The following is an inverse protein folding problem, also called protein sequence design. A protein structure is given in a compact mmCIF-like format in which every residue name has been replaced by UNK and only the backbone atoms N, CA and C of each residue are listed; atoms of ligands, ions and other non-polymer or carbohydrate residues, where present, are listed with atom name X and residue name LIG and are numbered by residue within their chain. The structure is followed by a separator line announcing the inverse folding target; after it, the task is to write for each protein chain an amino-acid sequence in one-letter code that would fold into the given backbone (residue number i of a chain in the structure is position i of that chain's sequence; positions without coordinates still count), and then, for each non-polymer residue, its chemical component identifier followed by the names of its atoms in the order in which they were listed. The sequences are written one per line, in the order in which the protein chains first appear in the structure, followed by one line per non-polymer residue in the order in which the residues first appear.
data_IF_625670828512
#
_entry.id   IF_625670828512
#
_cell.length_a   1.000
_cell.length_b   1.000
_cell.length_c   1.000
_cell.angle_alpha   90.00
_cell.angle_beta   90.00
_cell.angle_gamma   90.00
#
_symmetry.space_group_name_H-M   'P 1'
#
loop_
_entity.id
_entity.type
_entity.pdbx_description
1 polymer ?
#
# COMPACT_ATOMS: atom_id res chain seq x y z
N UNK A 1 -103.89 2.84 -51.52
CA UNK A 1 -105.24 2.45 -50.53
C UNK A 1 -105.35 1.41 -50.42
N UNK A 2 -105.54 0.62 -49.04
CA UNK A 2 -105.84 -0.84 -48.85
C UNK A 2 -107.72 0.08 -49.19
N UNK A 3 -108.30 -1.11 -50.23
CA UNK A 3 -110.03 -1.34 -50.21
C UNK A 3 -110.50 -1.64 -48.99
N UNK A 4 -111.09 -0.96 -48.47
CA UNK A 4 -111.83 -1.35 -47.13
C UNK A 4 -113.12 -1.95 -47.86
N UNK A 5 -113.20 -3.78 -48.33
CA UNK A 5 -114.60 -4.03 -48.04
C UNK A 5 -115.40 -3.99 -46.88
N UNK A 6 -116.00 -3.15 -46.50
CA UNK A 6 -117.28 -3.03 -45.66
C UNK A 6 -118.00 -4.37 -45.70
N UNK A 7 -118.29 -5.12 -44.63
CA UNK A 7 -118.19 -6.53 -44.82
C UNK A 7 -120.07 -6.06 -44.35
N UNK A 8 -120.58 -7.07 -45.59
CA UNK A 8 -122.03 -7.51 -45.31
C UNK A 8 -122.79 -8.40 -44.87
N UNK A 9 -123.34 -8.01 -43.76
CA UNK A 9 -124.07 -8.92 -42.95
C UNK A 9 -125.31 -9.79 -43.29
N UNK A 10 -125.58 -10.88 -42.72
CA UNK A 10 -127.04 -11.64 -43.01
C UNK A 10 -128.10 -11.57 -42.05
N UNK A 11 -127.50 -10.57 -40.85
CA UNK A 11 -127.97 -10.07 -39.65
C UNK A 11 -127.70 -9.40 -38.60
N UNK A 12 -127.98 -8.60 -38.17
CA UNK A 12 -127.75 -8.00 -37.03
C UNK A 12 -127.02 -8.49 -35.89
N UNK A 13 -127.05 -9.69 -35.41
CA UNK A 13 -126.37 -10.45 -34.73
C UNK A 13 -124.90 -10.82 -35.33
N UNK A 14 -124.97 -11.27 -36.52
CA UNK A 14 -123.14 -11.13 -37.22
C UNK A 14 -122.38 -10.00 -37.29
N UNK A 15 -123.20 -8.59 -37.86
CA UNK A 15 -122.15 -7.90 -37.23
C UNK A 15 -122.25 -7.37 -36.11
N UNK A 16 -122.72 -7.71 -35.17
CA UNK A 16 -122.56 -7.55 -33.53
C UNK A 16 -120.97 -8.24 -33.18
N UNK A 17 -121.21 -9.61 -33.76
CA UNK A 17 -120.57 -10.34 -33.53
C UNK A 17 -118.72 -10.65 -34.36
N UNK A 18 -119.02 -9.73 -35.61
CA UNK A 18 -118.12 -9.53 -36.26
C UNK A 18 -117.01 -8.25 -35.83
N UNK A 19 -118.13 -7.13 -35.54
CA UNK A 19 -117.49 -6.08 -34.27
C UNK A 19 -116.44 -6.31 -33.05
N UNK A 20 -117.29 -6.91 -32.61
CA UNK A 20 -116.71 -7.78 -31.40
C UNK A 20 -115.48 -8.11 -31.19
N UNK A 21 -115.24 -9.29 -32.90
CA UNK A 21 -113.76 -9.94 -32.73
C UNK A 21 -113.20 -9.26 -33.51
N UNK A 22 -113.03 -8.12 -34.26
CA UNK A 22 -112.30 -6.72 -34.78
C UNK A 22 -112.19 -6.46 -33.33
N UNK A 23 -112.94 -6.01 -32.37
CA UNK A 23 -112.30 -5.20 -31.24
C UNK A 23 -111.57 -6.05 -30.62
N UNK A 24 -111.68 -7.08 -30.07
CA UNK A 24 -111.01 -8.06 -29.37
C UNK A 24 -109.40 -8.42 -30.00
N UNK A 25 -109.68 -8.25 -31.65
CA UNK A 25 -107.99 -8.58 -32.03
C UNK A 25 -107.40 -6.88 -31.67
N UNK A 26 -108.46 -5.88 -31.95
CA UNK A 26 -107.84 -4.43 -31.79
C UNK A 26 -107.18 -4.56 -30.55
N UNK A 27 -107.85 -4.98 -29.42
CA UNK A 27 -107.46 -5.10 -28.03
C UNK A 27 -106.00 -5.73 -27.87
N UNK A 28 -105.96 -6.62 -28.33
CA UNK A 28 -104.69 -7.76 -28.52
C UNK A 28 -104.08 -7.17 -28.90
N UNK A 29 -103.55 -6.77 -30.16
CA UNK A 29 -102.64 -6.45 -30.93
C UNK A 29 -102.32 -4.87 -30.06
N UNK A 30 -103.20 -4.29 -29.46
CA UNK A 30 -102.44 -3.12 -28.38
C UNK A 30 -101.84 -3.63 -27.51
N UNK A 31 -102.69 -4.93 -26.89
CA UNK A 31 -101.65 -5.23 -25.39
C UNK A 31 -100.76 -5.69 -25.66
N UNK A 32 -100.17 -6.53 -26.70
CA UNK A 32 -99.08 -7.12 -27.30
C UNK A 32 -98.59 -5.98 -27.70
N UNK A 33 -98.69 -5.32 -28.36
CA UNK A 33 -97.28 -4.09 -28.58
C UNK A 33 -97.38 -2.91 -27.52
N UNK A 34 -98.08 -2.97 -26.27
CA UNK A 34 -97.58 -2.74 -24.92
C UNK A 34 -96.68 -3.60 -24.35
N UNK A 35 -96.66 -5.11 -24.37
CA UNK A 35 -96.10 -5.73 -23.85
C UNK A 35 -94.32 -5.66 -24.79
N UNK A 36 -94.34 -5.65 -25.88
CA UNK A 36 -93.09 -5.54 -26.32
C UNK A 36 -92.30 -4.56 -26.30
N UNK A 37 -93.25 -3.14 -26.08
CA UNK A 37 -92.88 -2.11 -25.49
C UNK A 37 -92.13 -1.78 -24.65
N UNK A 38 -92.51 -2.68 -23.33
CA UNK A 38 -92.03 -2.81 -21.45
C UNK A 38 -90.44 -3.90 -21.61
N UNK A 39 -90.48 -4.42 -22.88
CA UNK A 39 -89.71 -5.19 -22.77
C UNK A 39 -88.22 -4.98 -23.26
N UNK A 40 -88.53 -4.10 -24.59
CA UNK A 40 -87.77 -3.45 -25.13
C UNK A 40 -87.16 -2.07 -24.21
N UNK A 41 -88.50 -1.33 -23.29
CA UNK A 41 -87.76 -0.68 -22.75
C UNK A 41 -87.25 -1.17 -21.21
N UNK A 42 -87.27 -2.37 -21.06
CA UNK A 42 -86.68 -3.25 -19.77
C UNK A 42 -85.32 -3.57 -20.42
N UNK A 43 -85.31 -4.12 -21.39
CA UNK A 43 -83.52 -4.36 -22.44
C UNK A 43 -82.89 -2.77 -22.50
N UNK A 44 -83.85 -1.78 -22.76
CA UNK A 44 -82.81 -0.93 -22.84
C UNK A 44 -82.24 -0.21 -21.62
N UNK A 45 -82.52 -0.21 -20.26
CA UNK A 45 -82.82 -0.24 -19.16
C UNK A 45 -81.50 -1.01 -18.56
N UNK A 46 -81.14 -2.48 -18.61
CA UNK A 46 -80.54 -3.29 -18.22
C UNK A 46 -78.89 -3.10 -19.25
N UNK A 47 -79.38 -2.71 -20.39
CA UNK A 47 -78.05 -2.33 -21.27
C UNK A 47 -77.58 -1.22 -21.17
N UNK A 48 -78.33 0.06 -20.54
CA UNK A 48 -77.70 1.10 -20.07
C UNK A 48 -76.89 1.00 -18.66
N UNK A 49 -77.43 -0.39 -17.77
CA UNK A 49 -76.59 -0.03 -16.82
C UNK A 49 -75.54 -1.29 -16.96
N UNK A 50 -75.40 -2.30 -17.61
CA UNK A 50 -74.15 -2.77 -17.82
C UNK A 50 -72.94 -1.75 -18.69
N UNK A 51 -73.69 -0.86 -19.42
CA UNK A 51 -72.78 -0.45 -19.96
C UNK A 51 -72.19 0.85 -18.94
N UNK A 52 -73.29 1.47 -18.09
CA UNK A 52 -72.43 1.97 -16.91
C UNK A 52 -71.47 1.16 -15.83
N UNK A 53 -71.73 0.20 -15.73
CA UNK A 53 -70.74 -0.91 -15.01
C UNK A 53 -69.46 -0.61 -15.68
N UNK A 54 -69.00 -1.16 -16.89
CA UNK A 54 -68.56 -1.35 -17.69
C UNK A 54 -67.52 0.04 -17.71
N UNK A 55 -68.20 1.46 -17.78
CA UNK A 55 -67.86 2.40 -17.63
C UNK A 55 -67.19 2.82 -16.28
N UNK A 56 -67.94 2.72 -15.14
CA UNK A 56 -67.48 2.73 -13.41
C UNK A 56 -65.96 1.89 -13.62
N UNK A 57 -65.69 0.68 -13.71
CA UNK A 57 -64.54 -0.68 -14.10
C UNK A 57 -63.75 0.26 -14.48
N UNK A 58 -63.80 1.04 -16.39
CA UNK A 58 -62.52 1.55 -16.35
C UNK A 58 -62.36 2.68 -16.10
N UNK A 59 -63.46 3.69 -15.59
CA UNK A 59 -62.58 4.70 -14.84
C UNK A 59 -61.79 4.28 -13.90
N UNK A 60 -62.44 3.31 -13.34
CA UNK A 60 -61.45 2.89 -11.73
C UNK A 60 -60.32 2.58 -12.17
N UNK A 61 -60.13 1.85 -12.89
CA UNK A 61 -58.40 1.15 -13.58
C UNK A 61 -57.84 2.36 -14.35
N UNK A 62 -58.61 3.12 -14.93
CA UNK A 62 -57.83 4.36 -14.96
C UNK A 62 -57.12 5.33 -13.96
N UNK A 63 -58.17 5.26 -12.73
CA UNK A 63 -57.46 6.20 -11.58
C UNK A 63 -56.36 5.40 -10.75
N UNK A 64 -56.19 3.76 -10.83
CA UNK A 64 -55.66 3.14 -10.08
C UNK A 64 -54.40 3.00 -11.13
N UNK A 65 -54.16 3.12 -12.49
CA UNK A 65 -53.33 3.62 -13.51
C UNK A 65 -52.07 4.73 -13.33
N UNK A 66 -53.32 5.95 -12.86
CA UNK A 66 -52.79 7.54 -12.68
C UNK A 66 -52.51 7.96 -11.40
N UNK A 67 -52.55 6.47 -10.51
CA UNK A 67 -51.82 6.74 -8.94
C UNK A 67 -50.49 6.05 -9.08
N UNK A 68 -50.58 5.04 -9.23
CA UNK A 68 -49.20 3.84 -10.03
C UNK A 68 -48.25 4.66 -10.93
N UNK A 69 -49.11 5.67 -11.74
CA UNK A 69 -47.91 6.15 -12.38
C UNK A 69 -47.38 7.55 -11.70
N UNK A 70 -47.95 8.06 -11.12
CA UNK A 70 -47.93 8.92 -10.24
C UNK A 70 -47.01 8.61 -9.13
N UNK A 71 -46.82 7.67 -8.59
CA UNK A 71 -46.06 7.20 -7.39
C UNK A 71 -44.60 6.57 -7.92
N UNK A 72 -44.95 6.10 -9.20
CA UNK A 72 -43.21 5.47 -10.41
C UNK A 72 -42.60 6.31 -10.37
N UNK A 73 -43.49 7.94 -10.59
CA UNK A 73 -42.60 9.17 -11.07
C UNK A 73 -42.03 9.82 -9.89
N UNK A 74 -42.51 9.51 -8.43
CA UNK A 74 -41.95 10.09 -7.16
C UNK A 74 -40.79 9.21 -7.37
N UNK A 75 -40.79 7.83 -7.18
CA UNK A 75 -39.50 7.21 -6.88
C UNK A 75 -38.83 7.29 -7.84
N UNK A 76 -39.23 7.30 -8.94
CA UNK A 76 -38.13 7.79 -9.93
C UNK A 76 -37.15 9.33 -9.32
N UNK A 77 -37.92 9.91 -9.07
CA UNK A 77 -37.20 11.26 -9.34
C UNK A 77 -36.09 11.07 -7.90
N UNK A 78 -37.11 10.48 -6.79
CA UNK A 78 -35.86 10.06 -6.14
C UNK A 78 -34.81 9.26 -5.63
N UNK A 79 -34.94 7.95 -7.04
CA UNK A 79 -33.47 7.73 -6.95
C UNK A 79 -32.90 8.25 -7.81
N UNK A 80 -33.15 9.09 -8.70
CA UNK A 80 -32.29 10.14 -9.72
C UNK A 80 -31.64 11.31 -8.10
N UNK A 81 -32.34 12.07 -7.59
CA UNK A 81 -31.96 12.71 -6.63
C UNK A 81 -30.53 11.88 -5.75
N UNK A 82 -30.98 11.01 -5.36
CA UNK A 82 -29.64 9.85 -4.68
C UNK A 82 -28.90 9.70 -4.98
N UNK A 83 -29.25 9.14 -6.53
CA UNK A 83 -28.32 9.28 -7.54
C UNK A 83 -26.89 10.92 -7.38
N UNK A 84 -27.80 11.59 -8.08
CA UNK A 84 -26.68 12.85 -8.05
C UNK A 84 -26.20 13.46 -6.76
N UNK A 85 -26.78 13.23 -5.69
CA UNK A 85 -25.72 13.04 -4.34
C UNK A 85 -24.92 12.39 -4.46
N UNK A 86 -25.33 11.10 -4.31
CA UNK A 86 -23.85 10.32 -4.20
C UNK A 86 -22.66 10.49 -5.15
N UNK A 87 -22.97 10.88 -6.48
CA UNK A 87 -22.36 10.85 -7.68
C UNK A 87 -21.62 11.87 -7.17
N UNK A 88 -22.09 13.22 -6.57
CA UNK A 88 -21.25 14.76 -6.36
C UNK A 88 -20.49 14.13 -4.87
N UNK A 89 -21.03 13.68 -4.14
CA UNK A 89 -20.10 13.10 -2.84
C UNK A 89 -19.05 12.36 -3.27
N UNK A 90 -19.45 11.31 -3.87
CA UNK A 90 -17.79 10.33 -4.91
C UNK A 90 -17.07 11.20 -5.63
N UNK A 91 -17.54 12.49 -6.37
CA UNK A 91 -16.46 13.13 -7.43
C UNK A 91 -15.48 14.15 -6.21
N UNK A 92 -16.46 14.57 -5.33
CA UNK A 92 -15.75 15.34 -4.12
C UNK A 92 -14.71 14.52 -3.53
N UNK A 93 -15.04 13.38 -2.96
CA UNK A 93 -14.22 12.83 -2.09
C UNK A 93 -13.14 12.01 -3.23
N UNK A 94 -13.31 11.82 -4.27
CA UNK A 94 -12.20 11.63 -5.67
C UNK A 94 -11.15 12.81 -5.66
N UNK A 95 -11.48 13.80 -5.87
CA UNK A 95 -10.73 14.91 -5.76
C UNK A 95 -9.84 15.41 -5.06
N UNK A 96 -10.53 15.08 -3.88
CA UNK A 96 -10.01 15.66 -2.35
C UNK A 96 -8.42 14.68 -2.20
N UNK A 97 -8.49 13.08 -2.77
CA UNK A 97 -7.67 11.89 -2.69
C UNK A 97 -7.15 12.51 -4.08
N UNK A 98 -7.21 12.87 -4.64
CA UNK A 98 -6.11 13.35 -6.46
C UNK A 98 -5.01 14.26 -5.20
N UNK A 99 -5.36 15.39 -4.96
CA UNK A 99 -5.11 16.28 -3.80
C UNK A 99 -4.28 16.19 -2.78
N UNK A 100 -4.54 14.63 -2.03
CA UNK A 100 -3.76 14.41 -0.69
C UNK A 100 -2.42 13.91 -1.35
N UNK A 101 -2.80 12.75 -2.74
CA UNK A 101 -1.94 12.04 -3.45
C UNK A 101 -1.09 12.74 -4.23
N UNK A 102 -1.24 14.36 -4.65
CA UNK A 102 -0.47 15.03 -5.41
C UNK A 102 0.46 16.13 -4.36
N UNK A 103 0.03 16.34 -3.25
CA UNK A 103 0.92 16.83 -1.99
C UNK A 103 1.84 15.63 -1.34
N UNK A 104 1.35 14.36 -0.94
CA UNK A 104 2.16 13.61 -0.80
C UNK A 104 3.44 12.96 -1.43
N UNK A 105 3.06 13.43 -3.49
CA UNK A 105 4.27 12.95 -3.68
C UNK A 105 5.07 13.79 -3.83
N UNK A 106 4.67 15.29 -3.56
CA UNK A 106 5.52 16.70 -3.44
C UNK A 106 6.31 16.38 -2.19
N UNK A 107 5.88 16.41 -1.32
CA UNK A 107 6.50 16.50 -0.05
C UNK A 107 7.67 14.83 -0.34
N UNK A 108 7.57 14.04 -0.65
CA UNK A 108 8.79 13.13 -0.76
C UNK A 108 9.46 13.18 -1.93
N UNK A 109 9.15 13.76 -2.88
CA UNK A 109 10.04 14.26 -4.10
C UNK A 109 11.19 15.53 -3.41
N UNK A 110 10.23 16.32 -2.82
CA UNK A 110 11.07 17.28 -2.02
C UNK A 110 12.25 16.68 -0.64
N UNK A 111 11.52 15.66 -0.20
CA UNK A 111 12.50 15.06 0.97
C UNK A 111 14.15 13.99 0.40
N UNK A 112 13.33 13.61 -1.30
CA UNK A 112 14.60 12.71 -1.91
C UNK A 112 15.74 13.96 -2.37
N UNK A 113 14.87 14.85 -2.81
CA UNK A 113 16.03 16.16 -2.86
C UNK A 113 17.02 16.69 -1.90
N UNK A 114 16.20 16.68 -0.34
CA UNK A 114 17.03 17.33 0.50
C UNK A 114 17.90 15.49 1.33
N UNK A 115 17.69 14.89 0.75
CA UNK A 115 18.55 13.48 1.05
C UNK A 115 19.87 14.01 0.16
N UNK A 116 19.87 13.70 -1.15
CA UNK A 116 21.13 14.33 -1.85
C UNK A 116 21.76 15.41 -1.51
N UNK A 117 21.17 16.35 -0.99
CA UNK A 117 21.99 17.77 -0.42
C UNK A 117 22.51 17.20 0.80
N UNK A 118 21.94 16.66 1.94
CA UNK A 118 22.67 15.98 3.16
C UNK A 118 23.85 15.18 2.72
N UNK A 119 23.85 13.93 1.77
CA UNK A 119 24.59 13.54 1.71
C UNK A 119 25.82 14.08 0.89
N UNK A 120 25.64 15.04 -0.15
CA UNK A 120 26.77 15.71 -0.65
C UNK A 120 27.36 16.40 0.41
N UNK A 121 26.51 17.24 1.37
CA UNK A 121 27.28 18.07 2.30
C UNK A 121 27.84 16.95 3.29
N UNK A 122 27.83 15.52 3.65
CA UNK A 122 28.57 15.17 4.35
C UNK A 122 29.99 14.33 3.46
N UNK A 123 30.04 13.96 2.41
CA UNK A 123 30.85 13.72 1.45
C UNK A 123 32.03 15.10 1.17
N UNK A 124 31.31 16.56 1.34
CA UNK A 124 32.94 17.29 0.73
C UNK A 124 32.94 17.67 2.68
N UNK A 125 32.04 17.22 3.47
CA UNK A 125 32.51 17.23 5.09
C UNK A 125 33.56 16.22 5.25
N UNK A 126 33.35 15.12 4.68
CA UNK A 126 34.38 13.76 4.93
C UNK A 126 36.02 14.35 3.75
N UNK A 127 35.56 15.03 3.05
CA UNK A 127 36.72 15.19 2.43
C UNK A 127 37.30 16.36 2.93
N UNK A 128 36.85 17.33 3.36
CA UNK A 128 37.64 18.61 4.52
C UNK A 128 38.33 17.82 5.74
N UNK A 129 37.21 16.58 6.91
CA UNK A 129 37.92 16.36 7.75
C UNK A 129 39.28 15.60 7.04
N UNK A 130 39.55 15.18 5.82
CA UNK A 130 40.62 14.25 5.44
C UNK A 130 41.86 15.11 5.20
N UNK A 131 41.38 16.31 4.84
CA UNK A 131 42.55 17.45 4.31
C UNK A 131 42.90 17.65 5.90
N UNK A 132 41.91 17.82 6.44
CA UNK A 132 42.87 18.66 8.19
C UNK A 132 43.48 17.66 9.09
N UNK A 133 43.36 16.22 8.62
CA UNK A 133 43.83 15.52 9.41
C UNK A 133 45.34 14.97 8.24
N UNK A 134 45.49 15.15 7.08
CA UNK A 134 46.70 15.24 6.82
C UNK A 134 47.56 17.04 6.76
N UNK A 135 47.08 17.24 6.65
CA UNK A 135 47.23 18.82 7.66
C UNK A 135 48.24 18.71 9.09
N UNK A 136 47.56 17.71 9.38
CA UNK A 136 47.68 17.84 11.30
C UNK A 136 49.38 16.67 11.17
N UNK A 137 49.18 15.74 9.95
CA UNK A 137 50.06 14.69 9.96
C UNK A 137 51.51 15.32 9.17
N UNK A 138 51.36 16.29 8.40
CA UNK A 138 52.31 17.24 8.04
C UNK A 138 53.27 18.23 8.90
N UNK A 139 52.18 18.44 9.97
CA UNK A 139 52.83 19.43 10.72
C UNK A 139 53.36 18.58 11.80
N UNK A 140 53.21 17.57 12.33
CA UNK A 140 53.72 16.30 13.33
C UNK A 140 54.87 15.82 12.73
N UNK A 141 54.82 15.51 11.69
CA UNK A 141 56.02 15.05 11.18
C UNK A 141 57.17 16.08 10.82
N UNK A 142 57.12 16.95 10.59
CA UNK A 142 57.86 18.55 10.53
C UNK A 142 58.32 19.02 12.29
N UNK A 143 57.26 18.87 12.95
CA UNK A 143 58.20 18.83 14.22
C UNK A 143 58.87 17.78 14.75
N UNK A 144 58.60 16.36 14.80
CA UNK A 144 59.53 15.50 14.78
C UNK A 144 60.97 15.79 14.22
N UNK A 145 60.80 15.93 12.80
CA UNK A 145 62.29 16.58 12.66
C UNK A 145 62.71 17.68 13.04
N UNK A 146 62.26 19.13 13.70
CA UNK A 146 62.76 19.76 14.05
C UNK A 146 63.28 19.30 15.89
N UNK A 147 62.28 17.56 16.56
CA UNK A 147 62.92 17.76 17.76
C UNK A 147 64.19 17.07 17.49
N UNK A 148 64.08 15.93 16.67
CA UNK A 148 65.54 15.44 15.95
C UNK A 148 67.04 16.37 15.67
N UNK A 149 66.37 17.38 15.19
CA UNK A 149 67.58 18.06 14.91
C UNK A 149 68.12 18.70 15.59
N UNK A 150 67.40 19.01 17.24
CA UNK A 150 67.63 19.58 18.43
C UNK A 150 68.33 18.55 19.24
N UNK A 151 67.58 17.67 19.27
CA UNK A 151 68.64 16.59 19.79
C UNK A 151 69.87 16.10 19.45
N UNK A 152 70.13 16.12 18.19
CA UNK A 152 71.54 16.35 17.71
C UNK A 152 72.34 17.49 18.08
N UNK A 153 71.70 18.62 17.82
CA UNK A 153 72.58 19.52 18.25
C UNK A 153 73.21 19.76 19.91
N UNK A 154 71.91 19.18 20.50
CA UNK A 154 72.22 19.08 21.97
C UNK A 154 73.05 18.23 22.27
N UNK A 155 73.29 17.15 21.58
CA UNK A 155 75.06 15.89 21.64
C UNK A 155 76.11 16.81 21.23
N UNK A 156 76.04 17.76 20.29
CA UNK A 156 77.15 18.54 19.43
C UNK A 156 77.74 19.20 20.48
N UNK A 157 76.37 19.79 21.50
CA UNK A 157 76.66 20.66 22.67
C UNK A 157 77.52 19.67 23.61
N UNK A 158 76.98 18.75 23.99
CA UNK A 158 77.47 17.75 24.92
C UNK A 158 78.86 17.11 24.66
N UNK A 159 79.33 16.90 23.25
CA UNK A 159 80.52 16.57 22.67
C UNK A 159 81.59 17.58 23.12
N UNK A 160 81.18 19.09 22.78
CA UNK A 160 81.87 20.35 23.01
C UNK A 160 82.25 20.96 24.20
N UNK A 161 81.04 20.04 25.68
CA UNK A 161 81.98 20.72 26.33
C UNK A 161 82.55 19.20 27.53
N UNK A 162 82.37 18.25 27.22
CA UNK A 162 83.29 17.27 27.39
C UNK A 162 85.14 17.46 26.70
N UNK A 163 84.97 17.77 25.39
CA UNK A 163 86.17 18.14 24.45
C UNK A 163 86.89 19.74 25.40
N UNK A 164 86.16 20.64 26.01
CA UNK A 164 86.52 21.41 26.84
C UNK A 164 86.70 21.14 27.97
N UNK A 165 86.50 20.14 29.06
CA UNK A 165 86.60 19.80 29.97
C UNK A 165 87.73 18.77 29.62
N UNK A 166 88.22 17.78 28.64
CA UNK A 166 89.57 17.26 28.29
C UNK A 166 90.68 18.14 28.25
N UNK A 167 90.83 19.49 27.25
CA UNK A 167 91.34 20.45 27.67
C UNK A 167 91.66 21.10 28.79
N UNK A 168 91.02 21.06 29.54
CA UNK A 168 90.88 21.70 30.77
C UNK A 168 91.79 20.93 31.29
N UNK A 169 91.42 19.58 31.41
CA UNK A 169 92.20 18.14 32.30
C UNK A 169 93.84 18.62 32.03
N UNK A 170 94.14 18.74 30.37
CA UNK A 170 95.14 18.77 29.67
C UNK A 170 95.87 19.88 30.30
N UNK A 171 95.73 20.97 30.16
CA UNK A 171 95.99 22.34 30.66
C UNK A 171 96.75 22.32 32.53
N UNK A 172 96.17 21.57 32.91
CA UNK A 172 96.18 21.35 34.50
C UNK A 172 97.52 20.52 34.95
N UNK A 173 97.29 19.10 33.85
CA UNK A 173 98.33 18.36 33.90
C UNK A 173 99.34 18.76 33.24
N UNK A 174 99.28 19.62 32.19
CA UNK A 174 100.65 20.65 31.44
C UNK A 174 101.08 21.58 32.59
N UNK A 175 100.31 22.06 33.32
CA UNK A 175 100.66 23.39 34.12
C UNK A 175 101.59 22.30 35.06
N UNK A 176 101.27 21.05 35.44
CA UNK A 176 101.98 20.38 36.95
C UNK A 176 103.23 19.82 37.05
N UNK A 177 103.36 19.32 35.26
CA UNK A 177 104.28 19.12 34.81
C UNK A 177 105.51 20.02 34.50
N UNK A 178 104.97 21.32 34.44
CA UNK A 178 106.02 22.33 34.20
C UNK A 178 106.53 22.89 35.45
N UNK A 179 106.04 22.15 36.67
CA UNK A 179 106.12 22.74 38.29
C UNK A 179 106.92 21.74 38.78
N UNK A 180 106.63 20.47 37.92
CA UNK A 180 107.55 18.96 37.90
C UNK A 180 108.85 19.35 37.41
N UNK A 181 109.31 20.16 36.06
CA UNK A 181 109.94 20.30 36.06
C UNK A 181 110.58 21.45 35.98
N UNK A 182 110.52 22.45 36.82
CA UNK A 182 111.21 23.48 37.65
C UNK A 182 111.28 22.79 38.68
N UNK A 183 111.09 22.20 39.74
CA UNK A 183 111.56 21.38 40.90
C UNK A 183 112.82 20.47 41.00
N UNK A 184 112.67 19.56 39.26
CA UNK A 184 113.52 18.57 39.20
C UNK A 184 114.74 19.53 38.55
N UNK A 185 114.75 20.32 37.97
CA UNK A 185 115.70 21.31 37.41
C UNK A 185 116.38 22.50 38.60
N UNK A 186 115.79 22.14 39.71
CA UNK A 186 116.69 22.83 41.03
C UNK A 186 117.24 21.88 41.68
N UNK A 187 116.81 20.65 41.65
CA UNK A 187 117.67 19.12 42.77
C UNK A 187 118.40 18.58 41.19
N UNK A 188 118.34 18.87 40.32
CA UNK A 188 119.83 18.55 39.54
C UNK A 188 120.64 19.06 39.62
N UNK A 189 121.05 20.04 40.27
CA UNK A 189 122.37 21.23 40.37
C UNK A 189 123.09 20.54 42.42
N UNK A 190 123.15 19.03 41.85
CA UNK A 190 124.31 17.85 42.61
C UNK A 190 124.37 16.88 41.97
N UNK A 191 125.35 16.27 41.87
CA UNK A 191 125.37 15.19 40.55
C UNK A 191 125.85 14.00 41.00
N UNK A 192 125.17 12.30 40.50
CA UNK A 192 126.09 11.35 39.92
C UNK A 192 124.36 10.26 39.14
N UNK A 193 124.97 9.82 38.08
CA UNK A 193 125.95 9.67 36.81
C UNK A 193 125.88 7.83 37.29
N UNK A 194 125.18 6.92 36.40
CA UNK A 194 125.17 5.93 35.81
C UNK A 194 124.36 5.52 34.73
N UNK A 195 124.77 4.43 33.81
CA UNK A 195 124.78 4.01 32.46
C UNK A 195 123.73 2.37 32.02
N UNK A 196 123.35 2.23 31.42
CA UNK A 196 122.99 1.25 30.66
C UNK A 196 121.77 1.38 29.36
N UNK A 197 121.92 0.60 28.12
CA UNK A 197 122.89 0.34 27.64
C UNK A 197 123.04 -1.89 27.68
N UNK A 198 122.35 -2.69 26.79
CA UNK A 198 122.14 -2.87 25.24
C UNK A 198 121.25 -3.87 24.99
N UNK A 199 120.40 -3.49 23.95
CA UNK A 199 119.96 -4.97 22.84
C UNK A 199 119.00 -5.83 23.65
N UNK A 200 118.49 -7.01 23.04
CA UNK A 200 118.29 -6.95 21.59
C UNK A 200 117.52 -8.06 21.22
N UNK A 201 116.49 -8.00 20.40
CA UNK A 201 115.35 -9.28 19.47
C UNK A 201 114.99 -10.09 19.01
N UNK A 202 114.22 -10.71 18.60
CA UNK A 202 113.63 -12.09 18.09
C UNK A 202 112.94 -13.17 18.62
N UNK A 203 111.44 -13.04 18.34
CA UNK A 203 110.70 -13.93 17.82
C UNK A 203 110.18 -15.36 17.75
N UNK A 204 109.23 -15.60 18.51
CA UNK A 204 108.51 -17.26 18.32
C UNK A 204 106.90 -16.83 19.04
N UNK A 205 105.99 -17.99 18.43
CA UNK A 205 104.58 -18.04 18.04
C UNK A 205 104.29 -19.39 18.26
N UNK A 206 103.05 -20.27 18.47
CA UNK A 206 102.04 -19.91 18.75
C UNK A 206 100.92 -20.21 19.55
N UNK A 207 100.10 -19.50 20.05
CA UNK A 207 98.54 -20.49 20.41
C UNK A 207 97.57 -19.73 21.61
N UNK A 208 96.82 -20.02 21.13
CA UNK A 208 95.44 -20.52 20.84
C UNK A 208 93.95 -19.25 20.39
N UNK A 209 93.29 -19.25 19.23
CA UNK A 209 92.00 -19.45 18.66
C UNK A 209 91.28 -17.96 19.68
N UNK A 210 90.91 -17.24 18.38
CA UNK A 210 90.30 -15.73 19.34
C UNK A 210 88.60 -16.11 18.45
N UNK A 211 87.73 -15.45 18.59
CA UNK A 211 86.17 -14.55 18.12
C UNK A 211 85.81 -13.75 18.32
N UNK A 212 85.38 -12.69 17.97
CA UNK A 212 84.96 -11.71 17.86
C UNK A 212 83.92 -10.69 16.87
N UNK A 213 83.29 -9.46 16.65
CA UNK A 213 83.12 -9.06 16.41
C UNK A 213 81.84 -8.87 15.59
N UNK A 214 81.11 -7.61 15.12
CA UNK A 214 79.71 -7.08 14.61
C UNK A 214 79.61 -6.88 13.31
N UNK A 215 78.67 -6.84 12.56
CA UNK A 215 78.22 -5.32 11.65
C UNK A 215 79.30 -4.90 10.78
N UNK A 216 79.02 -5.05 9.57
CA UNK A 216 77.91 -3.76 8.85
C UNK A 216 78.09 -3.94 7.53
N UNK A 217 77.22 -3.03 6.97
CA UNK A 217 76.24 -3.09 5.51
C UNK A 217 77.47 -3.10 4.10
N UNK A 218 76.84 -3.14 3.17
CA UNK A 218 77.04 -2.70 1.86
C UNK A 218 76.42 -3.55 0.58
N UNK A 219 75.71 -2.25 -0.48
CA UNK A 219 74.88 -2.78 -1.55
C UNK A 219 75.29 -2.31 -2.97
N UNK A 220 75.37 -2.35 -4.20
CA UNK A 220 74.09 -3.47 -4.71
C UNK A 220 74.54 -3.99 -5.69
N UNK A 221 73.82 -4.52 -7.35
CA UNK A 221 72.66 -4.22 -8.09
C UNK A 221 71.99 -5.35 -8.61
N UNK A 222 71.16 -5.15 -8.90
CA UNK A 222 70.05 -5.34 -10.22
C UNK A 222 69.87 -7.29 -10.28
N UNK A 223 68.94 -7.31 -11.04
CA UNK A 223 67.57 -7.29 -12.01
C UNK A 223 66.16 -7.87 -11.78
N UNK A 224 65.28 -7.22 -12.39
CA UNK A 224 64.13 -8.03 -12.85
C UNK A 224 62.60 -7.77 -11.79
N UNK A 225 61.41 -8.09 -12.71
CA UNK A 225 60.45 -7.15 -11.83
C UNK A 225 58.88 -7.34 -12.12
N UNK A 226 58.43 -6.18 -11.47
CA UNK A 226 56.68 -6.48 -11.33
C UNK A 226 56.71 -6.39 -9.42
N UNK A 227 55.97 -4.73 -9.84
CA UNK A 227 54.64 -4.11 -10.05
C UNK A 227 53.53 -4.80 -10.24
N UNK A 228 52.31 -4.48 -9.32
CA UNK A 228 51.95 -3.20 -9.02
C UNK A 228 50.29 -3.48 -7.68
N UNK A 229 50.33 -2.12 -7.56
CA UNK A 229 49.63 -1.57 -6.21
C UNK A 229 48.01 -2.17 -6.86
N UNK A 230 46.91 -2.12 -6.33
CA UNK A 230 46.05 -1.66 -6.48
C UNK A 230 44.30 -1.76 -5.40
N UNK A 231 43.74 -1.17 -5.13
CA UNK A 231 42.83 -0.69 -4.20
C UNK A 231 41.64 -2.55 -4.46
N UNK A 232 40.71 -2.60 -3.18
CA UNK A 232 39.85 -3.12 -3.03
C UNK A 232 38.43 -2.53 -2.86
N UNK A 233 37.56 -2.35 -4.03
CA UNK A 233 36.40 -1.62 -4.04
C UNK A 233 35.95 -2.75 -4.54
N UNK A 234 34.50 -2.92 -4.24
CA UNK A 234 32.82 -3.71 -4.60
C UNK A 234 32.27 -3.33 -5.91
N UNK A 235 32.28 -4.34 -6.89
CA UNK A 235 31.60 -4.07 -8.46
C UNK A 235 30.26 -4.57 -7.71
N UNK A 236 29.03 -3.51 -7.91
CA UNK A 236 28.02 -3.61 -8.85
C UNK A 236 27.30 -3.58 -9.74
N UNK A 237 26.80 -4.84 -10.34
CA UNK A 237 26.74 -5.47 -11.97
C UNK A 237 25.37 -5.61 -11.87
N UNK A 238 24.70 -5.43 -13.34
CA UNK A 238 23.16 -6.22 -12.93
C UNK A 238 23.62 -7.63 -13.95
N UNK A 239 21.67 -7.96 -13.22
CA UNK A 239 21.34 -9.24 -14.27
C UNK A 239 22.55 -11.07 -14.77
N UNK A 240 21.95 -11.94 -13.53
CA UNK A 240 21.33 -12.50 -14.55
C UNK A 240 20.19 -12.84 -13.61
N UNK A 241 19.42 -14.13 -14.46
CA UNK A 241 17.74 -14.40 -13.77
C UNK A 241 17.68 -16.08 -14.13
N UNK A 242 18.59 -17.04 -12.64
CA UNK A 242 18.68 -18.25 -13.01
C UNK A 242 19.07 -18.86 -11.40
N UNK A 243 17.83 -19.20 -10.34
CA UNK A 243 18.21 -19.24 -8.95
C UNK A 243 17.27 -20.34 -8.46
N UNK A 244 16.14 -21.19 -8.98
CA UNK A 244 14.96 -21.56 -8.25
C UNK A 244 15.42 -22.75 -7.27
N UNK A 245 16.40 -22.70 -6.60
CA UNK A 245 16.74 -23.92 -5.53
C UNK A 245 17.06 -22.86 -4.28
N UNK A 246 16.40 -22.97 -3.06
CA UNK A 246 16.95 -23.24 -1.78
C UNK A 246 17.67 -22.07 -0.66
N UNK A 247 17.57 -20.92 -1.55
CA UNK A 247 17.83 -19.77 -0.33
C UNK A 247 16.89 -19.35 0.36
N UNK A 248 16.45 -19.41 1.70
CA UNK A 248 15.22 -19.37 2.86
C UNK A 248 14.21 -17.82 2.87
N UNK A 249 13.57 -17.99 2.72
CA UNK A 249 12.93 -16.21 2.52
C UNK A 249 13.26 -15.78 3.34
N UNK A 250 13.59 -14.27 3.53
CA UNK A 250 14.17 -13.59 4.46
C UNK A 250 12.78 -13.04 5.73
N UNK A 251 12.78 -13.17 6.53
CA UNK A 251 11.76 -13.03 7.76
C UNK A 251 10.47 -12.25 7.38
N UNK A 252 11.21 -10.72 6.76
CA UNK A 252 10.64 -9.59 6.71
C UNK A 252 9.33 -10.15 5.00
N UNK A 253 10.07 -11.08 3.91
CA UNK A 253 9.63 -11.69 3.40
C UNK A 253 8.68 -12.58 3.51
N UNK A 254 8.67 -13.10 4.62
CA UNK A 254 7.76 -14.09 5.07
C UNK A 254 6.36 -13.83 5.57
N UNK A 255 7.31 -12.74 6.49
CA UNK A 255 5.91 -12.11 7.23
C UNK A 255 4.96 -10.87 6.61
N UNK A 256 4.92 -10.70 5.49
CA UNK A 256 4.38 -10.16 4.16
C UNK A 256 3.85 -11.13 3.19
N UNK A 257 4.30 -12.07 3.72
CA UNK A 257 3.53 -13.46 2.55
C UNK A 257 2.44 -13.59 3.52
N UNK A 258 2.82 -13.68 4.94
CA UNK A 258 1.74 -13.99 5.70
C UNK A 258 0.44 -13.43 5.96
N UNK A 259 0.96 -11.88 6.01
CA UNK A 259 -0.02 -10.95 5.86
C UNK A 259 -1.17 -10.83 4.71
N UNK A 260 -0.49 -11.05 3.58
CA UNK A 260 -1.39 -11.36 2.31
C UNK A 260 -1.60 -12.22 2.60
N UNK A 261 -1.73 -13.48 2.40
CA UNK A 261 -2.28 -14.62 2.92
C UNK A 261 -3.45 -14.77 3.73
N UNK A 262 -3.64 -14.02 5.03
CA UNK A 262 -4.52 -13.67 5.89
C UNK A 262 -5.39 -12.50 5.43
N UNK A 263 -5.04 -12.10 4.76
CA UNK A 263 -6.10 -10.64 4.13
C UNK A 263 -6.78 -11.04 3.24
N UNK A 264 -6.09 -12.03 2.49
CA UNK A 264 -7.05 -12.78 1.62
C UNK A 264 -8.04 -13.68 1.69
N UNK A 265 -7.43 -14.57 3.21
CA UNK A 265 -8.39 -15.29 3.77
C UNK A 265 -9.52 -15.19 4.32
N UNK A 266 -9.32 -13.59 4.98
CA UNK A 266 -10.42 -12.41 5.50
C UNK A 266 -11.40 -12.47 4.14
N UNK A 267 -10.81 -12.01 2.83
CA UNK A 267 -11.58 -11.48 1.89
C UNK A 267 -12.61 -12.59 1.14
N UNK A 268 -12.27 -13.75 1.51
CA UNK A 268 -12.57 -15.26 1.19
C UNK A 268 -13.30 -15.23 1.92
N UNK A 269 -13.41 -15.19 3.44
CA UNK A 269 -14.77 -15.80 4.21
C UNK A 269 -15.80 -14.47 3.89
N UNK A 270 -15.10 -13.38 4.13
CA UNK A 270 -16.28 -12.13 3.42
C UNK A 270 -17.07 -12.71 2.89
N UNK A 271 -16.79 -12.99 1.49
CA UNK A 271 -17.37 -13.63 -0.15
C UNK A 271 -18.41 -14.45 0.38
N UNK A 272 -17.63 -16.05 1.43
CA UNK A 272 -18.54 -16.92 1.45
C UNK A 272 -20.07 -16.47 2.54
N UNK A 273 -19.93 -15.84 3.48
CA UNK A 273 -20.54 -15.15 4.09
C UNK A 273 -21.99 -14.49 3.26
N UNK A 274 -21.58 -13.64 2.41
CA UNK A 274 -22.31 -12.75 1.76
C UNK A 274 -22.95 -13.75 0.08
N UNK A 275 -22.17 -14.74 -0.08
CA UNK A 275 -22.95 -15.89 -0.92
C UNK A 275 -23.70 -16.99 0.23
N UNK A 276 -23.22 -16.99 1.15
CA UNK A 276 -24.52 -17.90 1.93
C UNK A 276 -25.72 -17.08 1.90
N UNK A 277 -25.44 -16.10 2.49
CA UNK A 277 -26.91 -14.73 3.02
C UNK A 277 -27.60 -14.84 1.13
N UNK A 278 -27.06 -14.80 0.01
CA UNK A 278 -27.49 -14.45 -1.13
C UNK A 278 -27.73 -16.03 -1.75
N UNK A 279 -27.65 -17.34 -0.98
CA UNK A 279 -28.34 -18.45 -1.20
C UNK A 279 -29.61 -18.68 0.00
N UNK A 280 -29.54 -17.92 0.68
CA UNK A 280 -30.27 -18.46 1.94
C UNK A 280 -31.93 -17.10 1.13
N UNK A 281 -31.31 -16.32 0.74
CA UNK A 281 -32.11 -15.04 0.27
C UNK A 281 -32.77 -15.97 -1.33
N UNK A 282 -32.05 -16.57 -1.74
CA UNK A 282 -32.71 -17.62 -2.82
C UNK A 282 -33.66 -18.65 -2.52
N UNK A 283 -33.49 -18.80 -1.39
CA UNK A 283 -34.30 -20.71 -0.98
C UNK A 283 -35.80 -19.62 -0.67
N UNK A 284 -35.17 -18.75 0.19
CA UNK A 284 -37.05 -17.71 0.87
C UNK A 284 -37.58 -17.33 -0.77
N UNK A 285 -36.91 -16.76 -1.71
CA UNK A 285 -37.65 -16.87 -2.72
C UNK A 285 -38.26 -17.96 -3.42
N UNK A 286 -37.87 -19.02 -3.41
CA UNK A 286 -37.87 -20.54 -3.94
C UNK A 286 -39.09 -21.22 -3.12
N UNK A 287 -39.81 -20.76 -2.19
CA UNK A 287 -40.96 -20.93 -1.69
C UNK A 287 -42.10 -20.17 -1.85
N UNK A 288 -42.70 -19.99 -3.04
CA UNK A 288 -44.00 -19.34 -3.06
C UNK A 288 -45.06 -20.69 -2.96
N UNK A 289 -46.33 -20.60 -2.40
CA UNK A 289 -47.43 -21.07 -2.19
C UNK A 289 -47.39 -22.62 -1.54
N UNK A 290 -47.87 -22.53 -0.07
CA UNK A 290 -48.19 -23.26 0.87
C UNK A 290 -48.07 -22.13 1.97
N UNK A 291 -49.23 -21.48 2.83
CA UNK A 291 -50.82 -21.41 2.15
C UNK A 291 -51.15 -20.07 2.79
N UNK A 292 -52.25 -19.66 2.30
CA UNK A 292 -52.98 -18.14 2.48
C UNK A 292 -54.11 -18.79 3.39
N UNK A 293 -54.65 -17.19 3.92
CA UNK A 293 -55.84 -17.54 5.29
C UNK A 293 -55.88 -18.18 6.68
N UNK A 294 -55.76 -16.73 7.78
CA UNK A 294 -56.27 -17.11 8.85
C UNK A 294 -56.75 -15.17 8.68
N UNK A 295 -57.53 -14.69 10.06
CA UNK A 295 -58.25 -13.43 9.76
C UNK A 295 -57.82 -13.07 11.75
N UNK A 296 -57.81 -11.67 11.63
CA UNK A 296 -57.64 -11.39 12.58
C UNK A 296 -57.00 -11.43 13.92
N UNK A 297 -56.53 -10.21 14.99
CA UNK A 297 -57.52 -9.16 15.32
C UNK A 297 -56.98 -7.39 15.94
N UNK A 298 -57.51 -6.72 16.37
CA UNK A 298 -56.72 -5.27 16.62
C UNK A 298 -56.35 -5.42 17.95
N UNK A 299 -55.19 -5.10 18.79
CA UNK A 299 -55.28 -4.29 19.78
C UNK A 299 -53.74 -3.59 19.81
N UNK A 300 -53.66 -2.21 20.45
CA UNK A 300 -52.76 -1.29 21.00
C UNK A 300 -53.34 -0.27 21.97
N UNK A 301 -52.66 0.47 22.53
CA UNK A 301 -51.26 0.32 22.94
C UNK A 301 -50.93 0.16 24.44
N UNK A 302 -50.03 0.09 24.95
CA UNK A 302 -49.17 1.21 25.94
C UNK A 302 -48.15 0.73 26.90
N UNK A 303 -46.90 1.40 27.17
CA UNK A 303 -46.06 1.67 27.78
C UNK A 303 -45.78 1.03 29.24
N UNK A 304 -45.11 0.43 29.50
CA UNK A 304 -44.33 0.44 31.31
C UNK A 304 -42.66 0.56 30.58
N UNK A 305 -41.71 1.23 31.68
CA UNK A 305 -40.84 1.17 31.63
C UNK A 305 -39.93 1.54 32.89
N UNK A 306 -38.87 0.88 33.24
CA UNK A 306 -38.22 0.84 34.55
C UNK A 306 -36.55 0.23 33.91
N UNK A 307 -35.48 1.37 34.78
CA UNK A 307 -34.53 1.22 34.71
C UNK A 307 -33.88 0.04 35.31
N UNK A 308 -32.19 -0.29 34.81
CA UNK A 308 -31.14 -0.46 35.33
C UNK A 308 -30.03 -1.61 35.05
N UNK A 309 -28.28 -1.70 35.04
CA UNK A 309 -27.24 -0.59 35.04
C UNK A 309 -26.35 -1.05 35.07
N UNK A 310 -25.40 -0.32 34.24
CA UNK A 310 -23.80 -0.78 34.95
C UNK A 310 -23.01 -2.20 34.71
N UNK A 311 -21.73 -2.93 34.05
CA UNK A 311 -21.08 -1.97 33.86
C UNK A 311 -19.82 -2.37 33.56
N UNK A 312 -18.67 -2.38 32.20
CA UNK A 312 -17.39 -2.81 31.61
C UNK A 312 -16.26 -3.24 32.78
N UNK A 313 -16.04 -4.61 32.16
CA UNK A 313 -14.47 -5.58 32.23
C UNK A 313 -14.81 -6.38 31.64
N UNK A 314 -13.20 -7.02 31.10
CA UNK A 314 -11.88 -6.63 30.81
C UNK A 314 -11.17 -7.12 32.16
N UNK A 315 -10.85 -8.87 32.11
CA UNK A 315 -9.63 -8.90 31.63
C UNK A 315 -9.42 -10.80 31.29
N UNK A 316 -7.35 -10.98 30.96
CA UNK A 316 -7.42 -11.73 30.46
C UNK A 316 -6.95 -13.04 31.03
N UNK A 317 -7.11 -14.29 30.33
CA UNK A 317 -6.22 -15.36 30.15
C UNK A 317 -6.74 -16.32 31.02
N UNK A 318 -6.75 -17.82 29.73
CA UNK A 318 -6.32 -19.10 30.15
C UNK A 318 -5.98 -19.94 28.82
N UNK A 319 -5.57 -21.41 29.05
CA UNK A 319 -5.21 -22.21 28.43
C UNK A 319 -6.12 -23.28 28.00
N UNK A 320 -6.76 -24.14 26.82
CA UNK A 320 -7.03 -25.66 26.91
C UNK A 320 -7.17 -25.72 25.07
N UNK A 321 -6.56 -26.67 25.03
CA UNK A 321 -6.61 -27.61 23.51
C UNK A 321 -7.31 -28.78 23.31
N UNK A 322 -8.25 -29.04 22.70
CA UNK A 322 -8.31 -30.37 22.39
C UNK A 322 -8.41 -30.69 21.07
N UNK A 323 -8.28 -31.47 20.32
CA UNK A 323 -8.12 -32.30 18.76
C UNK A 323 -9.27 -32.97 18.40
N UNK A 324 -9.72 -32.82 17.51
CA UNK A 324 -10.50 -33.78 16.75
C UNK A 324 -10.19 -33.57 14.88
N UNK A 325 -9.83 -34.95 14.34
CA UNK A 325 -10.18 -35.04 13.28
C UNK A 325 -11.46 -35.04 12.18
N UNK A 326 -11.49 -34.13 11.12
CA UNK A 326 -12.31 -35.26 10.35
C UNK A 326 -11.84 -35.46 8.80
N UNK A 327 -11.93 -35.84 7.94
CA UNK A 327 -11.37 -36.34 6.30
C UNK A 327 -12.61 -35.68 5.72
N UNK A 328 -11.82 -36.06 4.24
CA UNK A 328 -12.70 -36.05 3.11
C UNK A 328 -13.68 -34.96 2.54
N UNK A 329 -13.56 -34.65 1.07
CA UNK A 329 -14.39 -33.58 0.17
C UNK A 329 -14.08 -33.12 -0.91
N UNK A 330 -13.52 -34.23 -1.92
CA UNK A 330 -12.93 -33.87 -3.42
C UNK A 330 -14.31 -34.09 -4.03
N UNK A 331 -14.50 -33.70 -4.97
CA UNK A 331 -14.84 -33.78 -6.40
C UNK A 331 -14.39 -32.62 -7.06
N UNK A 332 -13.03 -32.51 -7.93
CA UNK A 332 -13.90 -33.23 -9.24
C UNK A 332 -14.60 -32.10 -10.64
N UNK A 333 -13.86 -31.66 -11.07
CA UNK A 333 -14.30 -31.29 -12.46
C UNK A 333 -15.28 -30.34 -12.98
N UNK A 334 -15.68 -29.46 -13.39
CA UNK A 334 -15.45 -29.35 -15.30
C UNK A 334 -15.73 -27.80 -15.75
N UNK A 335 -14.93 -27.13 -15.85
CA UNK A 335 -15.02 -25.49 -16.40
C UNK A 335 -15.06 -26.10 -18.12
N UNK A 336 -16.33 -25.37 -18.45
CA UNK A 336 -16.07 -24.90 -19.71
C UNK A 336 -16.95 -23.60 -20.22
N UNK A 337 -15.96 -22.66 -21.34
CA UNK A 337 -16.43 -21.45 -21.32
C UNK A 337 -17.17 -20.72 -22.18
N UNK A 338 -17.83 -19.88 -22.27
CA UNK A 338 -18.60 -18.98 -22.68
C UNK A 338 -17.91 -17.49 -23.51
N UNK A 339 -17.36 -17.66 -24.40
CA UNK A 339 -17.02 -16.21 -25.37
C UNK A 339 -17.93 -15.39 -25.78
N UNK A 340 -17.92 -13.76 -24.87
CA UNK A 340 -19.16 -12.93 -25.60
C UNK A 340 -18.53 -12.13 -26.60
N UNK A 341 -19.38 -11.86 -27.49
CA UNK A 341 -19.43 -11.55 -28.93
C UNK A 341 -19.18 -9.74 -28.50
N UNK A 342 -18.35 -8.70 -29.53
CA UNK A 342 -18.67 -7.39 -29.01
C UNK A 342 -19.56 -6.87 -29.96
N UNK A 343 -20.38 -6.04 -29.04
CA UNK A 343 -21.65 -5.09 -30.35
C UNK A 343 -20.96 -4.08 -30.72
N UNK A 344 -21.44 -3.49 -31.52
CA UNK A 344 -20.81 -1.63 -31.93
C UNK A 344 -22.10 -0.68 -31.35
N UNK A 345 -21.84 0.34 -31.55
CA UNK A 345 -22.61 1.40 -31.15
C UNK A 345 -23.28 2.03 -32.58
N UNK A 346 -25.11 2.16 -32.07
CA UNK A 346 -25.60 3.27 -32.96
C UNK A 346 -25.41 4.32 -33.17
N UNK A 347 -24.64 5.03 -34.13
CA UNK A 347 -24.69 6.65 -34.31
C UNK A 347 -26.13 7.63 -34.39
N UNK A 348 -26.68 8.15 -33.73
CA UNK A 348 -27.80 9.42 -33.65
C UNK A 348 -27.95 10.14 -34.93
N UNK A 349 -28.77 9.88 -35.78
CA UNK A 349 -28.80 11.55 -36.65
C UNK A 349 -29.83 12.43 -35.92
N UNK A 350 -29.52 13.71 -35.79
CA UNK A 350 -30.24 14.42 -35.73
C UNK A 350 -30.56 15.35 -36.32
N UNK A 351 -32.17 15.65 -36.42
CA UNK A 351 -32.99 16.31 -37.63
C UNK A 351 -32.84 17.41 -36.31
N UNK A 352 -33.08 18.62 -37.42
CA UNK A 352 -33.31 20.21 -37.26
C UNK A 352 -34.52 20.10 -37.99
N UNK A 353 -35.95 20.53 -37.35
CA UNK A 353 -36.62 21.54 -37.35
C UNK A 353 -36.25 22.97 -38.05
N UNK A 354 -36.74 23.83 -39.19
CA UNK A 354 -36.72 25.61 -39.40
C UNK A 354 -37.95 25.59 -39.34
N UNK A 355 -37.92 26.76 -39.22
CA UNK A 355 -39.67 27.61 -38.68
C UNK A 355 -39.97 27.95 -40.24
N UNK A 356 -41.26 27.65 -40.30
CA UNK A 356 -42.44 28.57 -41.16
C UNK A 356 -43.88 28.82 -40.58
#
# INVERSE_FOLDING_TARGET
MSDFKHPSFSSTEEERDYWREQAAQHQQRADEAQDELQEFQQMSRDYEAELETELKQCESRNRELLSTNNRLRGELESFKEKYEIQHSEMYRRISALEGDLAETTAIKDQLQKYIRELEQSNDDLERAKRATIMSLEDFEQRMNHVIERNAFLESELDEKENLLESVQRLKDEARDLKQELAVKKKQDRKPSLSLSVDGEKVESTPSHTPSAHSSLLTTPPRTAPGLGSVFHTPPSSYSRIEGLTGTPLTTSARISALNIVGELLRKVGNLESKLASCRELQVQERTPNRSAIAQGSHTTPREAMENQSNSNSLFEGADTGDSFHKQRGVPTNRGHGGRFSALKPLRRFSIKMADI
#
